data_IF_476351100244
#
_entry.id   IF_476351100244
#
_cell.length_a   1.000
_cell.length_b   1.000
_cell.length_c   1.000
_cell.angle_alpha   90.00
_cell.angle_beta   90.00
_cell.angle_gamma   90.00
#
_symmetry.space_group_name_H-M   'P 1'
#
loop_
_entity.id
_entity.type
_entity.pdbx_description
1 polymer ?
#
# COMPACT_ATOMS: atom_id res chain seq x y z
N UNK A 1 -14.87 -12.50 -15.04
CA UNK A 1 -13.69 -13.49 -14.55
C UNK A 1 -12.96 -13.05 -13.11
N UNK A 2 -13.74 -11.65 -13.05
CA UNK A 2 -12.63 -10.80 -12.31
C UNK A 2 -12.27 -10.86 -11.32
N UNK A 3 -13.43 -11.28 -10.24
CA UNK A 3 -13.66 -11.57 -8.95
C UNK A 3 -13.10 -12.47 -7.99
N UNK A 4 -12.72 -13.16 -8.33
CA UNK A 4 -11.33 -13.95 -7.68
C UNK A 4 -10.14 -13.82 -7.62
N UNK A 5 -10.01 -13.39 -8.93
CA UNK A 5 -8.14 -12.27 -9.06
C UNK A 5 -8.09 -11.31 -7.73
N UNK A 6 -9.48 -10.39 -7.57
CA UNK A 6 -9.49 -9.01 -6.65
C UNK A 6 -9.45 -9.91 -5.25
N UNK A 7 -10.16 -10.85 -5.34
CA UNK A 7 -10.26 -11.59 -3.38
C UNK A 7 -9.01 -12.06 -3.40
N UNK A 8 -8.40 -12.75 -4.07
CA UNK A 8 -6.49 -13.21 -3.95
C UNK A 8 -5.66 -11.99 -3.61
N UNK A 9 -5.81 -10.59 -4.10
CA UNK A 9 -5.04 -9.10 -4.20
C UNK A 9 -5.42 -9.10 -2.92
N UNK A 10 -6.77 -9.00 -2.21
CA UNK A 10 -6.91 -8.49 -0.77
C UNK A 10 -6.82 -9.60 0.03
N UNK A 11 -6.51 -10.58 -0.04
CA UNK A 11 -6.14 -12.01 1.14
C UNK A 11 -4.60 -11.68 0.85
N UNK A 12 -3.43 -11.39 -0.18
CA UNK A 12 -2.40 -11.45 -0.04
C UNK A 12 -1.91 -9.94 0.57
N UNK A 13 -2.80 -8.78 0.58
CA UNK A 13 -2.63 -7.39 1.01
C UNK A 13 -2.88 -7.61 2.13
N UNK A 14 -3.73 -8.61 2.73
CA UNK A 14 -4.00 -8.24 4.20
C UNK A 14 -3.06 -9.08 4.68
N UNK A 15 -2.60 -9.92 4.32
CA UNK A 15 -1.64 -11.46 5.10
C UNK A 15 -0.02 -10.67 4.99
N UNK A 16 -0.12 -9.31 4.19
CA UNK A 16 1.28 -8.98 3.88
C UNK A 16 1.03 -7.83 5.29
N UNK A 17 -0.19 -7.04 5.35
CA UNK A 17 -0.32 -6.27 6.03
C UNK A 17 -0.05 -6.52 7.33
N UNK A 18 -0.73 -8.06 7.84
CA UNK A 18 -0.38 -8.48 9.36
C UNK A 18 0.87 -8.85 9.63
N UNK A 19 1.81 -9.28 8.97
CA UNK A 19 2.97 -10.07 8.74
C UNK A 19 3.80 -8.45 8.79
N UNK A 20 3.77 -7.20 8.34
CA UNK A 20 4.16 -6.12 8.16
C UNK A 20 3.87 -5.45 9.98
N UNK A 21 2.35 -5.71 10.16
CA UNK A 21 2.33 -5.06 11.26
C UNK A 21 2.67 -6.03 12.67
N UNK A 22 3.20 -7.38 12.27
CA UNK A 22 3.89 -7.59 13.51
C UNK A 22 5.30 -7.93 13.23
N UNK A 23 5.82 -7.47 12.53
CA UNK A 23 7.45 -6.76 12.83
C UNK A 23 7.55 -5.55 13.12
N UNK A 24 6.61 -4.53 12.77
CA UNK A 24 6.11 -3.31 13.15
C UNK A 24 6.34 -3.05 14.71
N UNK A 25 5.40 -3.78 15.75
CA UNK A 25 4.95 -4.23 16.94
C UNK A 25 5.94 -5.11 17.96
N UNK A 26 6.82 -5.88 17.19
CA UNK A 26 8.08 -6.54 17.33
C UNK A 26 8.98 -5.15 17.53
N UNK A 27 9.47 -4.69 17.07
CA UNK A 27 10.60 -3.61 16.95
C UNK A 27 9.69 -2.61 18.02
N UNK A 28 8.91 -1.91 18.05
CA UNK A 28 8.34 -0.66 18.43
C UNK A 28 8.47 -1.38 20.13
N UNK A 29 8.19 -2.45 20.32
CA UNK A 29 8.08 -2.95 21.79
C UNK A 29 9.44 -3.20 21.86
N UNK A 30 10.30 -3.85 21.48
CA UNK A 30 11.82 -4.48 22.18
C UNK A 30 12.53 -2.99 22.24
N UNK A 31 11.93 -1.74 22.09
CA UNK A 31 12.92 -0.71 22.32
C UNK A 31 12.73 -0.05 22.77
N UNK A 32 12.81 0.62 24.25
CA UNK A 32 12.58 1.79 25.63
C UNK A 32 12.30 3.41 24.01
N UNK A 33 11.45 3.55 23.75
CA UNK A 33 11.65 5.00 23.46
C UNK A 33 12.26 6.40 24.28
N UNK A 34 12.31 6.17 25.55
CA UNK A 34 12.31 6.87 26.18
C UNK A 34 13.54 7.76 26.25
N UNK A 35 14.44 7.23 25.57
CA UNK A 35 16.01 8.08 25.43
C UNK A 35 16.13 8.93 24.04
N UNK A 36 15.01 8.93 23.21
CA UNK A 36 14.87 9.70 22.17
C UNK A 36 13.77 11.20 22.23
N UNK A 37 14.44 12.35 21.82
CA UNK A 37 13.82 13.52 21.71
C UNK A 37 12.07 13.05 21.43
N UNK A 38 11.11 13.99 22.04
CA UNK A 38 9.83 14.17 22.18
C UNK A 38 9.59 14.13 20.50
N UNK A 39 10.20 14.77 19.98
CA UNK A 39 9.97 14.56 18.31
C UNK A 39 10.04 13.72 17.69
N UNK A 40 10.85 12.81 18.03
CA UNK A 40 11.39 11.34 17.49
C UNK A 40 10.49 11.01 17.38
N UNK A 41 10.42 10.70 19.19
CA UNK A 41 9.31 9.41 19.65
C UNK A 41 7.77 9.61 18.56
N UNK A 42 7.56 10.93 18.53
CA UNK A 42 6.00 10.85 17.71
C UNK A 42 5.96 10.57 16.84
N UNK A 43 7.11 10.89 15.97
CA UNK A 43 7.44 10.49 14.33
C UNK A 43 6.84 9.07 14.50
N UNK A 44 7.99 7.75 15.17
CA UNK A 44 7.43 6.36 15.29
C UNK A 44 6.27 6.38 15.95
N UNK A 45 6.05 6.72 16.35
CA UNK A 45 4.28 6.64 17.10
C UNK A 45 3.30 6.65 15.61
N UNK A 46 3.58 7.96 14.64
CA UNK A 46 2.86 8.30 13.46
C UNK A 46 3.11 6.98 12.61
N UNK A 47 4.37 6.58 12.46
CA UNK A 47 4.59 5.30 11.74
C UNK A 47 3.45 4.29 12.06
N UNK A 48 3.81 4.20 12.82
CA UNK A 48 3.43 3.13 13.99
C UNK A 48 1.70 3.00 13.91
N UNK A 49 0.67 3.98 13.71
CA UNK A 49 -0.52 4.03 13.83
C UNK A 49 -0.94 4.37 12.64
N UNK A 50 0.16 4.82 11.63
CA UNK A 50 -0.90 4.40 10.14
C UNK A 50 -0.92 2.92 9.91
N UNK A 51 0.67 1.82 10.02
CA UNK A 51 0.56 0.61 9.48
C UNK A 51 -0.73 0.08 10.24
N UNK A 52 -1.19 0.64 11.28
CA UNK A 52 -2.71 0.06 12.25
C UNK A 52 -3.84 0.21 11.23
N UNK A 53 -3.99 1.68 10.99
CA UNK A 53 -5.24 2.35 10.24
C UNK A 53 -5.29 1.44 9.00
N UNK A 54 -4.71 1.34 7.96
CA UNK A 54 -4.35 0.34 6.69
C UNK A 54 -4.37 -0.92 7.18
N UNK A 55 -3.89 -1.85 8.07
CA UNK A 55 -3.95 -3.00 8.28
C UNK A 55 -5.79 -3.00 8.34
N UNK A 56 -6.14 -2.21 9.46
CA UNK A 56 -7.68 -2.20 9.55
C UNK A 56 -8.66 -2.10 7.99
N UNK A 57 -8.30 -1.36 7.68
CA UNK A 57 -8.95 -0.45 6.41
C UNK A 57 -8.73 -1.71 5.24
N UNK A 58 -7.61 -2.44 5.36
CA UNK A 58 -7.35 -3.34 4.35
C UNK A 58 -8.36 -5.02 4.58
N UNK A 59 -7.96 -5.09 5.70
CA UNK A 59 -8.72 -6.23 6.55
C UNK A 59 -10.58 -5.86 6.31
N UNK A 60 -11.10 -4.60 6.49
CA UNK A 60 -12.35 -4.71 6.45
C UNK A 60 -12.79 -4.39 4.81
N UNK A 61 -11.94 -4.23 4.34
CA UNK A 61 -11.49 -4.32 2.71
C UNK A 61 -12.08 -5.68 2.18
N UNK A 62 -11.39 -6.13 2.43
CA UNK A 62 -11.22 -7.86 2.42
C UNK A 62 -11.73 -8.40 2.78
N UNK A 63 -13.20 -8.24 3.60
CA UNK A 63 -14.16 -8.97 4.44
C UNK A 63 -15.55 -8.44 3.70
N UNK A 64 -15.45 -7.19 2.90
CA UNK A 64 -16.62 -6.18 2.01
C UNK A 64 -16.27 -7.52 0.75
N UNK A 65 -15.21 -7.39 0.32
CA UNK A 65 -14.97 -7.96 -1.05
C UNK A 65 -15.75 -9.41 -1.02
N UNK A 66 -15.57 -10.41 -0.10
CA UNK A 66 -15.99 -11.54 0.14
C UNK A 66 -17.16 -11.74 0.28
N UNK A 67 -18.19 -10.84 1.13
CA UNK A 67 -19.77 -10.56 1.30
C UNK A 67 -20.26 -10.22 0.17
N UNK A 68 -19.31 -9.84 -0.96
CA UNK A 68 -20.57 -9.42 -2.23
C UNK A 68 -20.77 -7.94 -2.22
N UNK A 69 -20.55 -7.27 -0.86
CA UNK A 69 -20.69 -5.76 -0.99
C UNK A 69 -19.96 -5.17 -2.71
N UNK A 70 -21.16 -4.51 -3.23
CA UNK A 70 -20.51 -3.38 -4.42
C UNK A 70 -19.53 -2.65 -4.11
N UNK A 71 -18.22 -2.90 -3.68
CA UNK A 71 -17.77 -1.94 -3.51
C UNK A 71 -17.46 -0.99 -5.18
N UNK A 72 -17.12 0.30 -4.77
CA UNK A 72 -17.14 1.20 -5.41
C UNK A 72 -15.52 1.33 -5.97
N UNK A 73 -15.44 1.19 -7.42
CA UNK A 73 -14.39 0.90 -8.49
C UNK A 73 -13.20 1.83 -7.83
N UNK A 74 -14.08 3.34 -7.83
CA UNK A 74 -13.29 4.47 -7.40
C UNK A 74 -12.53 4.98 -6.00
N UNK A 75 -13.79 4.27 -5.48
CA UNK A 75 -12.93 4.16 -3.57
C UNK A 75 -11.33 2.91 -3.55
N UNK A 76 -11.97 1.96 -3.96
CA UNK A 76 -10.53 0.78 -4.28
C UNK A 76 -9.65 1.62 -4.35
N UNK A 77 -10.04 2.48 -5.86
CA UNK A 77 -8.64 2.88 -6.59
C UNK A 77 -8.19 3.81 -5.87
N UNK A 78 -8.60 5.32 -4.99
CA UNK A 78 -8.44 6.01 -3.92
C UNK A 78 -7.56 5.56 -2.98
N UNK A 79 -8.33 4.57 -2.47
CA UNK A 79 -7.38 3.27 -1.13
C UNK A 79 -6.20 3.53 -1.58
N UNK A 80 -6.34 2.20 -2.49
CA UNK A 80 -4.85 1.85 -2.90
C UNK A 80 -3.46 2.83 -3.46
N UNK A 81 -4.28 3.57 -4.13
CA UNK A 81 -3.18 4.78 -3.87
C UNK A 81 -3.05 5.79 -3.09
N UNK A 82 -3.38 5.81 -2.25
CA UNK A 82 -3.58 6.38 -0.96
C UNK A 82 -2.36 5.29 0.03
N UNK A 83 -2.07 4.38 0.01
CA UNK A 83 -1.78 3.37 0.58
C UNK A 83 -0.41 3.08 -0.14
N UNK A 84 -0.15 3.48 -1.46
CA UNK A 84 0.84 3.23 -1.80
C UNK A 84 1.77 4.58 -1.52
N UNK A 85 1.38 5.79 -1.41
CA UNK A 85 1.92 7.14 -1.50
C UNK A 85 2.41 6.81 0.12
N UNK A 86 1.62 6.60 0.98
CA UNK A 86 1.80 7.21 2.28
C UNK A 86 2.87 5.43 2.51
N UNK A 87 2.83 4.64 1.99
CA UNK A 87 3.69 3.48 2.44
C UNK A 87 5.46 4.34 2.01
N UNK A 88 5.21 4.65 0.96
CA UNK A 88 6.30 5.13 0.13
C UNK A 88 6.94 6.26 0.66
N UNK A 89 6.22 7.59 1.15
CA UNK A 89 6.53 8.42 2.36
C UNK A 89 7.18 7.99 3.81
N UNK A 90 6.48 6.71 3.72
CA UNK A 90 7.34 6.09 5.12
C UNK A 90 8.65 5.14 4.96
N UNK A 91 8.71 4.61 4.09
CA UNK A 91 10.11 3.98 3.57
C UNK A 91 10.79 4.73 3.29
N UNK A 92 10.79 5.83 2.47
CA UNK A 92 11.68 6.92 2.82
C UNK A 92 12.46 7.68 3.82
N UNK A 93 11.18 7.99 4.57
CA UNK A 93 11.84 8.78 5.97
C UNK A 93 12.44 8.10 7.08
N UNK A 94 11.79 6.54 6.83
CA UNK A 94 12.52 5.96 7.73
C UNK A 94 13.98 5.76 7.37
N UNK A 95 13.97 5.66 5.99
CA UNK A 95 15.66 4.86 5.42
C UNK A 95 16.66 6.67 5.25
N UNK A 96 15.64 7.24 5.69
CA UNK A 96 16.62 8.84 5.87
C UNK A 96 16.79 9.21 7.33
N UNK A 97 16.09 8.70 8.19
CA UNK A 97 16.96 8.22 9.69
C UNK A 97 17.77 7.28 10.49
N UNK A 98 17.55 6.32 9.42
CA UNK A 98 18.70 5.37 9.60
C UNK A 98 19.90 6.10 8.68
N UNK A 99 19.97 6.50 7.70
CA UNK A 99 21.15 6.90 7.13
C UNK A 99 21.74 8.15 7.83
N UNK A 100 20.70 9.39 8.99
CA UNK A 100 21.49 10.41 9.60
C UNK A 100 22.13 9.66 10.93
N UNK A 101 21.38 8.67 11.22
CA UNK A 101 22.06 7.88 12.55
C UNK A 101 23.45 6.34 12.06
N UNK A 102 23.21 6.63 10.96
CA UNK A 102 24.34 5.89 10.28
C UNK A 102 25.72 7.19 10.65
N UNK A 103 25.51 7.91 9.89
CA UNK A 103 26.40 9.35 9.57
C UNK A 103 26.90 10.06 10.78
N UNK A 104 25.94 9.90 11.79
CA UNK A 104 26.83 10.38 13.24
C UNK A 104 27.04 9.62 13.69
N UNK A 105 27.47 8.13 13.41
CA UNK A 105 28.03 6.93 14.02
C UNK A 105 29.60 7.42 13.65
N UNK A 106 29.81 7.93 12.55
CA UNK A 106 31.06 7.57 12.14
C UNK A 106 31.46 9.52 12.24
N UNK A 107 30.79 10.22 12.68
CA UNK A 107 31.17 11.99 12.76
C UNK A 107 32.11 11.72 14.50
N UNK A 108 31.86 10.38 14.85
CA UNK A 108 32.85 10.28 16.03
C UNK A 108 34.51 9.53 16.22
N UNK A 109 34.16 9.02 14.86
CA UNK A 109 35.55 7.98 15.06
C UNK A 109 37.40 8.54 15.22
N UNK A 110 37.03 10.31 15.12
CA UNK A 110 38.39 10.71 15.38
C UNK A 110 38.67 10.96 16.89
N UNK A 111 37.58 10.70 18.20
CA UNK A 111 38.15 11.05 19.15
C UNK A 111 37.94 9.74 20.24
N UNK A 112 39.72 9.12 20.49
CA UNK A 112 39.45 7.77 21.14
C UNK A 112 39.26 8.00 22.44
N UNK A 113 38.01 8.82 23.19
CA UNK A 113 37.57 9.02 24.40
C UNK A 113 35.99 8.37 24.42
N UNK A 114 35.76 8.37 22.86
CA UNK A 114 34.02 8.10 22.43
C UNK A 114 33.99 6.87 22.73
N UNK A 115 33.04 5.89 23.20
CA UNK A 115 32.45 4.08 23.28
C UNK A 115 32.22 4.22 21.62
N UNK A 116 33.48 3.19 20.83
CA UNK A 116 32.52 2.59 20.05
C UNK A 116 31.16 2.32 20.17
N UNK A 117 30.40 3.16 19.61
CA UNK A 117 28.75 3.01 19.79
C UNK A 117 28.53 1.61 19.25
N UNK A 118 27.82 0.86 20.11
CA UNK A 118 27.32 -0.66 19.75
C UNK A 118 26.54 0.06 18.49
N UNK A 119 26.44 -0.70 17.36
CA UNK A 119 25.92 -0.75 16.35
C UNK A 119 24.30 -1.15 16.77
N UNK A 120 23.65 0.34 17.00
CA UNK A 120 22.27 -0.07 18.14
C UNK A 120 21.69 -1.08 17.13
N UNK A 121 20.81 -1.44 18.25
CA UNK A 121 19.96 -2.54 17.65
C UNK A 121 18.48 -1.84 16.89
N UNK A 122 18.55 -0.66 16.97
CA UNK A 122 18.07 0.31 16.63
C UNK A 122 17.75 0.09 14.70
N UNK A 123 18.93 0.10 14.43
CA UNK A 123 19.73 0.47 13.02
C UNK A 123 18.66 -0.48 12.48
N UNK A 124 19.28 -2.07 12.92
CA UNK A 124 18.67 -2.99 11.89
C UNK A 124 16.88 -3.29 12.12
N UNK A 125 16.64 -2.74 12.91
CA UNK A 125 15.27 -2.83 13.31
C UNK A 125 14.71 -1.46 11.99
N UNK A 126 15.02 -0.09 11.90
CA UNK A 126 14.43 0.51 11.24
C UNK A 126 15.03 -0.02 9.73
N UNK A 127 15.90 -0.57 9.38
CA UNK A 127 16.33 -0.83 8.38
C UNK A 127 15.17 -2.11 7.73
N UNK A 128 15.07 -2.95 8.22
CA UNK A 128 13.84 -3.87 8.22
C UNK A 128 12.50 -3.38 8.06
N UNK A 129 12.09 -2.36 8.76
CA UNK A 129 10.96 -1.27 8.95
C UNK A 129 10.70 -0.36 7.84
N UNK A 130 11.90 0.29 6.87
CA UNK A 130 11.95 0.58 5.76
C UNK A 130 11.74 -0.15 4.16
N UNK A 131 12.10 -1.52 4.85
CA UNK A 131 11.82 -2.62 3.68
C UNK A 131 10.60 -3.06 4.10
N UNK A 132 10.16 -3.10 4.75
CA UNK A 132 8.59 -3.69 5.03
C UNK A 132 7.46 -2.40 4.57
N UNK A 133 7.74 -1.29 4.84
CA UNK A 133 7.37 -0.18 4.11
C UNK A 133 7.22 0.01 2.40
N UNK A 134 8.57 -0.62 2.41
CA UNK A 134 8.02 -0.78 0.76
C UNK A 134 7.58 -1.67 0.07
N UNK A 135 7.96 -3.10 1.04
CA UNK A 135 7.20 -3.92 -0.23
C UNK A 135 5.74 -3.64 0.03
N UNK A 136 4.87 -3.04 1.12
CA UNK A 136 3.64 -2.75 1.65
C UNK A 136 3.12 -1.60 0.27
N UNK A 137 4.17 -0.59 0.05
CA UNK A 137 4.02 0.38 -1.10
C UNK A 137 3.83 -0.89 -2.07
N UNK A 138 4.39 -1.32 -2.86
CA UNK A 138 4.63 -2.28 -3.80
C UNK A 138 2.93 -3.25 -3.82
N UNK A 139 2.50 -3.94 -3.16
CA UNK A 139 1.58 -4.48 -2.74
C UNK A 139 0.57 -3.20 -3.30
N UNK A 140 0.11 -2.17 -2.66
CA UNK A 140 -1.08 -1.21 -3.12
C UNK A 140 -0.54 -0.62 -4.35
N UNK A 141 0.60 -0.68 -5.05
CA UNK A 141 0.74 0.05 -6.04
C UNK A 141 0.53 -1.04 -7.41
N UNK A 142 0.41 -2.51 -7.09
CA UNK A 142 0.01 -3.38 -7.61
C UNK A 142 -1.75 -3.62 -7.65
N UNK A 143 -2.29 -3.35 -6.71
CA UNK A 143 -3.73 -3.59 -6.36
C UNK A 143 -4.37 -2.20 -7.34
N UNK A 144 -3.53 -0.99 -6.92
CA UNK A 144 -3.88 0.11 -8.17
C UNK A 144 -4.36 0.11 -9.42
N UNK A 145 -3.21 -0.61 -10.20
CA UNK A 145 -2.90 -1.23 -11.41
C UNK A 145 -3.85 -1.90 -11.89
N UNK A 146 -4.18 -2.98 -10.67
CA UNK A 146 -5.48 -4.02 -11.35
C UNK A 146 -6.64 -3.38 -11.40
N UNK A 147 -6.93 -2.35 -10.38
CA UNK A 147 -8.15 -1.49 -10.43
C UNK A 147 -8.29 -1.04 -11.65
N UNK A 148 -7.30 0.09 -12.20
CA UNK A 148 -7.09 0.64 -13.11
C UNK A 148 -7.39 -0.40 -14.49
N UNK A 149 -6.74 -1.33 -14.45
CA UNK A 149 -6.90 -2.78 -15.75
C UNK A 149 -8.13 -3.31 -16.03
N UNK A 150 -9.05 -3.37 -14.42
CA UNK A 150 -10.44 -3.64 -14.14
C UNK A 150 -11.42 -2.08 -14.58
N UNK A 151 -11.32 -1.22 -14.60
CA UNK A 151 -11.70 0.30 -14.95
C UNK A 151 -12.03 0.21 -16.66
N UNK A 152 -10.81 0.44 -16.97
CA UNK A 152 -10.68 0.31 -18.41
C UNK A 152 -11.35 -0.92 -19.61
N UNK A 153 -11.41 -2.14 -18.93
CA UNK A 153 -11.96 -3.64 -19.20
C UNK A 153 -13.65 -2.81 -19.09
N UNK A 154 -14.24 -2.54 -18.23
CA UNK A 154 -15.44 -2.23 -18.01
C UNK A 154 -15.88 -1.39 -19.06
N UNK A 155 -14.96 0.37 -19.28
CA UNK A 155 -15.20 0.98 -20.30
C UNK A 155 -15.06 0.54 -21.62
N UNK A 156 -14.40 0.06 -21.74
CA UNK A 156 -14.48 -0.77 -23.78
C UNK A 156 -15.81 -1.98 -23.66
N UNK A 157 -15.70 -2.49 -22.45
CA UNK A 157 -17.28 -3.39 -22.79
C UNK A 157 -18.36 -2.45 -23.12
N UNK A 158 -18.45 -1.43 -21.93
CA UNK A 158 -20.15 -0.35 -21.78
C UNK A 158 -19.39 0.58 -23.61
N UNK A 159 -18.71 1.07 -23.88
CA UNK A 159 -18.49 1.29 -25.58
C UNK A 159 -18.89 0.32 -26.80
N UNK A 160 -18.29 -1.09 -26.32
CA UNK A 160 -18.41 -1.93 -27.48
C UNK A 160 -20.14 -2.16 -27.15
N UNK A 161 -20.71 -2.67 -26.19
CA UNK A 161 -22.12 -2.34 -26.01
C UNK A 161 -23.00 -0.97 -26.68
N UNK A 162 -23.06 0.14 -26.58
CA UNK A 162 -23.37 1.39 -26.81
C UNK A 162 -23.23 1.23 -28.85
N UNK A 163 -22.19 0.88 -28.98
CA UNK A 163 -21.65 0.33 -30.69
C UNK A 163 -22.57 -0.37 -31.27
N UNK A 164 -22.77 -1.83 -30.45
CA UNK A 164 -23.84 -2.69 -31.15
C UNK A 164 -25.31 -2.39 -31.04
N UNK A 165 -26.19 -1.21 -30.14
CA UNK A 165 -27.09 -1.31 -30.28
C UNK A 165 -27.41 0.00 -30.65
N UNK A 166 -26.46 0.54 -31.21
CA UNK A 166 -26.92 2.17 -32.51
C UNK A 166 -26.25 1.23 -33.45
N UNK A 167 -25.82 -0.04 -33.73
CA UNK A 167 -25.26 -0.51 -35.42
C UNK A 167 -27.02 -1.28 -35.58
N UNK A 168 -27.45 -2.13 -34.55
CA UNK A 168 -28.85 -2.67 -34.79
C UNK A 168 -29.98 -2.21 -34.93
N UNK A 169 -29.85 -0.61 -34.42
CA UNK A 169 -31.03 0.30 -34.73
C UNK A 169 -31.22 0.56 -36.31
N UNK A 170 -29.82 0.19 -37.07
CA UNK A 170 -29.58 0.95 -38.15
C UNK A 170 -29.44 -0.02 -39.63
N UNK A 171 -30.33 -1.15 -39.09
CA UNK A 171 -30.08 -2.40 -40.42
C UNK A 171 -32.07 -2.74 -40.56
N UNK A 172 -33.03 -1.94 -39.87
CA UNK A 172 -34.44 -2.66 -39.99
C UNK A 172 -35.00 -1.97 -41.00
N UNK A 173 -34.45 -1.04 -41.81
CA UNK A 173 -35.49 -0.43 -43.08
C UNK A 173 -35.18 -1.36 -44.77
N UNK A 174 -35.05 -2.10 -44.77
CA UNK A 174 -34.72 -2.65 -46.49
C UNK A 174 -36.16 -3.17 -46.50
N UNK A 175 -37.24 -2.57 -47.34
CA UNK A 175 -38.07 -3.73 -47.64
C UNK A 175 -37.64 -3.51 -49.33
N UNK A 176 -37.83 -4.97 -49.83
CA UNK A 176 -37.58 -5.10 -51.29
C UNK A 176 -38.68 -4.55 -51.72
N UNK A 177 -38.79 -3.85 -52.61
CA UNK A 177 -40.43 -3.82 -53.33
C UNK A 177 -39.72 -4.39 -54.39
N UNK A 178 -40.38 -5.61 -54.48
CA UNK A 178 -40.82 -6.84 -54.98
C UNK A 178 -41.65 -6.10 -56.62
N UNK A 179 -41.29 -6.64 -58.06
CA UNK A 179 -41.98 -5.67 -59.02
C UNK A 179 -43.41 -5.48 -59.36
#
# INVERSE_FOLDING_TARGET
MLRPVLFLFYTVETVVNIILMGYHIRGFMSLDLSFLPLKDQTTYYIYTVNFYVFTGITAFASISASTGHKAVLLEEFLRSLAGCILFLIMSLMTLKDVENDFHMMYLGMGDPKLPEKPVHPFFAYLHAQAVCSLVGCIIYLMHCLIVIDVMLSHEEADYDLEVYDASDDSDEDYIPLCP
#
